data_IF_579280403122
#
_entry.id   IF_579280403122
#
_cell.length_a   1.000
_cell.length_b   1.000
_cell.length_c   1.000
_cell.angle_alpha   90.00
_cell.angle_beta   90.00
_cell.angle_gamma   90.00
#
_symmetry.space_group_name_H-M   'P 1'
#
loop_
_entity.id
_entity.type
_entity.pdbx_description
1 polymer ?
#
# COMPACT_ATOMS: atom_id res chain seq x y z
N UNK A 1 -30.62 55.36 12.89
CA UNK A 1 -30.63 54.06 11.73
C UNK A 1 -29.10 53.24 12.48
N UNK A 2 -28.23 52.56 13.19
CA UNK A 2 -27.53 51.49 13.12
C UNK A 2 -27.74 50.29 12.40
N UNK A 3 -27.09 49.87 11.52
CA UNK A 3 -26.47 49.37 10.25
C UNK A 3 -25.87 48.41 10.95
N UNK A 4 -26.32 47.07 11.37
CA UNK A 4 -25.49 45.82 11.93
C UNK A 4 -24.76 45.04 10.91
N UNK A 5 -23.68 45.19 10.97
CA UNK A 5 -23.14 44.11 9.91
C UNK A 5 -23.08 43.04 10.50
N UNK A 6 -24.10 41.76 10.18
CA UNK A 6 -23.35 40.23 10.59
C UNK A 6 -22.06 39.51 9.71
N UNK A 7 -20.88 39.51 10.29
CA UNK A 7 -19.80 38.90 9.49
C UNK A 7 -20.16 37.26 10.06
N UNK A 8 -20.82 36.70 9.17
CA UNK A 8 -20.47 35.05 9.07
C UNK A 8 -19.48 34.70 9.37
N UNK A 9 -18.72 34.16 10.37
CA UNK A 9 -17.52 33.56 10.23
C UNK A 9 -17.81 32.02 9.91
N UNK A 10 -17.47 31.67 8.71
CA UNK A 10 -17.24 30.51 8.41
C UNK A 10 -16.03 29.35 8.96
N UNK A 11 -16.52 28.65 10.48
CA UNK A 11 -15.12 28.11 10.59
C UNK A 11 -15.18 26.94 9.61
N UNK A 12 -13.72 26.69 9.03
CA UNK A 12 -13.73 25.72 8.25
C UNK A 12 -14.30 24.03 9.19
N UNK A 13 -15.02 23.56 8.41
CA UNK A 13 -15.45 21.96 9.30
C UNK A 13 -13.90 21.35 9.26
N UNK A 14 -13.10 20.71 9.80
CA UNK A 14 -12.23 19.93 10.25
C UNK A 14 -12.78 18.58 10.11
N UNK A 15 -13.04 17.90 8.98
CA UNK A 15 -13.36 16.57 9.19
C UNK A 15 -12.79 15.47 10.10
N UNK A 16 -13.13 15.37 11.27
CA UNK A 16 -12.58 14.18 12.25
C UNK A 16 -12.75 13.12 11.62
N UNK A 17 -11.32 12.10 10.76
CA UNK A 17 -10.82 11.02 10.69
C UNK A 17 -11.36 10.43 11.43
N UNK A 18 -12.52 8.83 11.84
CA UNK A 18 -13.13 8.42 12.51
C UNK A 18 -12.33 7.16 12.43
N UNK A 19 -12.41 6.87 13.15
CA UNK A 19 -11.35 5.59 13.46
C UNK A 19 -12.41 4.32 13.33
N UNK A 20 -12.85 3.62 12.10
CA UNK A 20 -13.65 2.66 12.18
C UNK A 20 -12.91 1.20 12.51
N UNK A 21 -13.01 0.59 13.87
CA UNK A 21 -12.53 -0.68 14.38
C UNK A 21 -13.38 -2.13 13.97
N UNK A 22 -12.89 -3.26 12.85
CA UNK A 22 -13.24 -4.07 12.75
C UNK A 22 -13.02 -5.24 13.75
N UNK A 23 -13.85 -5.97 14.53
CA UNK A 23 -13.54 -6.69 15.77
C UNK A 23 -14.17 -8.00 14.90
N UNK A 24 -15.09 -8.39 14.63
CA UNK A 24 -15.81 -9.64 14.28
C UNK A 24 -15.05 -10.73 13.19
N UNK A 25 -14.92 -11.83 13.77
CA UNK A 25 -14.28 -12.81 13.32
C UNK A 25 -15.20 -13.23 11.82
N UNK A 26 -16.06 -12.59 11.61
CA UNK A 26 -17.31 -13.03 10.83
C UNK A 26 -16.78 -12.10 9.37
N UNK A 27 -16.89 -13.16 8.21
CA UNK A 27 -16.43 -12.39 7.03
C UNK A 27 -17.00 -11.45 6.30
N UNK A 28 -16.52 -10.24 6.34
CA UNK A 28 -17.26 -8.73 5.71
C UNK A 28 -17.61 -9.40 4.50
N UNK A 29 -19.02 -9.29 3.93
CA UNK A 29 -18.88 -9.10 2.70
C UNK A 29 -18.51 -8.47 1.42
N UNK A 30 -17.60 -8.39 0.50
CA UNK A 30 -16.91 -7.48 -0.79
C UNK A 30 -18.63 -6.83 -1.38
N UNK A 31 -18.62 -5.78 -1.16
CA UNK A 31 -19.65 -5.20 -2.18
C UNK A 31 -19.14 -4.92 -3.75
N UNK A 32 -20.43 -4.96 -4.94
CA UNK A 32 -19.96 -4.93 -5.77
C UNK A 32 -21.06 -3.97 -6.26
N UNK A 33 -20.46 -3.07 -7.66
CA UNK A 33 -21.60 -1.99 -7.96
C UNK A 33 -23.11 -1.96 -7.98
N UNK A 34 -23.61 -1.23 -7.70
CA UNK A 34 -25.37 -1.47 -7.62
C UNK A 34 -26.00 -1.30 -9.14
N UNK A 35 -25.25 -1.31 -9.94
CA UNK A 35 -25.35 -1.29 -11.38
C UNK A 35 -24.10 -1.20 -12.48
N UNK A 36 -24.40 -2.36 -13.35
CA UNK A 36 -23.12 -2.16 -14.01
C UNK A 36 -22.85 -0.88 -14.61
N UNK A 37 -21.21 -0.92 -14.74
CA UNK A 37 -20.93 0.52 -15.05
C UNK A 37 -20.39 0.20 -16.25
N UNK A 38 -20.90 1.33 -16.93
CA UNK A 38 -20.10 1.87 -18.77
C UNK A 38 -19.00 1.24 -18.68
N UNK A 39 -18.18 0.62 -19.85
CA UNK A 39 -16.57 0.29 -19.83
C UNK A 39 -16.47 1.81 -19.88
N UNK A 40 -16.53 2.44 -20.93
CA UNK A 40 -16.34 4.26 -21.08
C UNK A 40 -15.80 5.21 -19.32
N UNK A 41 -16.88 4.68 -18.87
CA UNK A 41 -16.44 5.28 -16.93
C UNK A 41 -16.16 4.26 -16.30
N UNK A 42 -15.10 2.87 -16.75
CA UNK A 42 -14.57 2.78 -15.86
C UNK A 42 -13.16 2.95 -15.36
N UNK A 43 -13.29 3.42 -14.08
CA UNK A 43 -11.58 4.16 -13.51
C UNK A 43 -10.47 3.39 -13.51
N UNK A 44 -9.59 3.55 -14.12
CA UNK A 44 -8.28 2.88 -13.52
C UNK A 44 -7.77 3.52 -12.04
N UNK A 45 -7.08 2.38 -11.65
CA UNK A 45 -6.77 2.50 -10.21
C UNK A 45 -4.95 2.34 -9.71
N UNK A 46 -4.22 3.47 -9.55
CA UNK A 46 -2.96 3.35 -9.38
C UNK A 46 -2.98 2.92 -7.42
N UNK A 47 -2.01 1.90 -6.92
CA UNK A 47 -2.43 1.59 -5.66
C UNK A 47 -0.92 2.06 -5.15
N UNK A 48 -0.19 2.44 -4.83
CA UNK A 48 1.41 3.18 -4.53
C UNK A 48 1.53 1.71 -3.11
N UNK A 49 2.74 1.24 -3.34
CA UNK A 49 3.19 0.64 -1.91
C UNK A 49 3.08 1.62 -0.84
N UNK A 50 2.34 0.89 -0.05
CA UNK A 50 2.15 1.81 1.51
C UNK A 50 3.47 2.61 2.38
N UNK A 51 3.52 3.70 2.29
CA UNK A 51 4.93 3.66 3.31
C UNK A 51 4.76 2.72 4.89
N UNK A 52 5.91 2.67 4.87
CA UNK A 52 5.86 1.22 6.02
C UNK A 52 6.38 2.00 7.88
N UNK A 53 5.77 3.29 7.63
CA UNK A 53 5.59 4.55 8.74
C UNK A 53 6.86 3.62 9.61
N UNK A 54 8.15 3.70 9.61
CA UNK A 54 8.82 3.26 10.31
C UNK A 54 9.26 4.67 11.44
N UNK A 55 9.28 5.88 10.79
CA UNK A 55 9.46 7.22 11.38
C UNK A 55 8.49 7.28 12.46
N UNK A 56 7.09 6.71 12.17
CA UNK A 56 6.18 7.30 12.79
C UNK A 56 6.30 5.90 14.62
N UNK A 57 6.84 4.96 14.49
CA UNK A 57 7.01 4.24 15.45
C UNK A 57 8.37 4.68 16.82
N UNK A 58 7.18 4.18 17.84
CA UNK A 58 8.00 4.43 19.03
C UNK A 58 9.16 3.70 19.50
N UNK A 59 10.29 4.03 20.19
CA UNK A 59 11.55 3.38 20.70
C UNK A 59 11.11 2.26 21.23
N UNK A 60 10.23 1.96 21.68
CA UNK A 60 9.28 1.05 22.10
C UNK A 60 8.71 0.09 21.89
N UNK A 61 8.78 0.18 20.21
CA UNK A 61 7.89 -0.98 19.36
C UNK A 61 9.00 -1.81 19.10
N UNK A 62 8.51 -3.19 18.98
CA UNK A 62 9.15 -3.71 18.56
C UNK A 62 9.19 -4.18 16.96
N UNK A 63 9.25 -3.16 15.94
CA UNK A 63 9.24 -3.03 14.71
C UNK A 63 10.58 -3.86 13.84
N UNK A 64 10.26 -4.41 12.95
CA UNK A 64 11.12 -4.99 12.02
C UNK A 64 11.51 -4.34 10.62
N UNK A 65 12.16 -3.46 10.48
CA UNK A 65 12.48 -2.49 9.15
C UNK A 65 12.20 -3.84 7.84
N UNK A 66 12.62 -5.00 8.00
CA UNK A 66 12.91 -5.98 6.62
C UNK A 66 11.39 -6.40 6.56
N UNK A 67 10.67 -6.66 7.47
CA UNK A 67 9.03 -7.31 7.21
C UNK A 67 8.34 -6.04 7.12
N UNK A 68 8.43 -5.02 7.70
CA UNK A 68 7.58 -3.66 7.27
C UNK A 68 8.19 -2.74 5.63
N UNK A 69 8.84 -3.53 4.97
CA UNK A 69 9.27 -3.12 3.69
C UNK A 69 8.20 -4.17 2.61
N UNK A 70 8.75 -5.45 3.15
CA UNK A 70 7.32 -6.50 2.84
C UNK A 70 6.58 -6.62 3.21
N UNK A 71 5.81 -6.13 4.20
CA UNK A 71 3.98 -5.20 4.34
C UNK A 71 3.78 -4.58 3.52
N UNK A 72 4.57 -3.40 2.80
CA UNK A 72 4.01 -2.36 2.46
C UNK A 72 3.69 -2.69 0.94
N UNK A 73 4.37 -3.66 0.12
CA UNK A 73 3.70 -4.03 -1.16
C UNK A 73 2.87 -4.66 -1.01
N UNK A 74 2.89 -6.04 0.16
CA UNK A 74 2.13 -7.15 0.37
C UNK A 74 0.84 -6.53 0.26
N UNK A 75 0.83 -5.74 1.21
CA UNK A 75 -0.70 -4.88 1.33
C UNK A 75 -1.15 -4.30 0.56
N UNK A 76 -0.34 -3.45 -0.36
CA UNK A 76 -1.05 -2.78 -1.59
C UNK A 76 -1.80 -4.21 -2.81
N UNK A 77 -0.68 -5.28 -2.80
CA UNK A 77 -0.91 -6.23 -3.61
C UNK A 77 -2.34 -6.99 -3.25
N UNK A 78 -2.99 -6.81 -1.82
CA UNK A 78 -4.04 -7.63 -0.96
C UNK A 78 -5.48 -6.52 -1.01
N UNK A 79 -4.58 -5.24 -1.12
CA UNK A 79 -5.60 -4.49 -1.29
C UNK A 79 -6.16 -4.25 -3.13
N UNK A 80 -5.41 -4.56 -4.00
CA UNK A 80 -5.79 -4.76 -5.61
C UNK A 80 -6.56 -5.47 -5.83
N UNK A 81 -6.19 -7.00 -4.68
CA UNK A 81 -6.87 -8.36 -5.36
C UNK A 81 -8.59 -8.43 -4.89
N UNK A 82 -8.66 -7.48 -3.40
CA UNK A 82 -10.00 -7.35 -3.45
C UNK A 82 -10.71 -6.79 -3.85
N UNK A 83 -10.32 -5.20 -4.28
CA UNK A 83 -10.79 -4.33 -5.41
C UNK A 83 -11.11 -5.23 -6.79
N UNK A 84 -9.97 -5.59 -7.32
CA UNK A 84 -10.17 -6.32 -8.49
C UNK A 84 -11.73 -7.31 -8.30
N UNK A 85 -11.90 -8.51 -7.24
CA UNK A 85 -13.22 -8.66 -6.88
C UNK A 85 -14.43 -7.95 -6.83
N UNK A 86 -14.49 -6.96 -6.58
CA UNK A 86 -15.81 -5.46 -6.78
C UNK A 86 -16.02 -5.39 -8.20
N UNK A 87 -15.64 -5.83 -9.35
CA UNK A 87 -15.81 -5.52 -11.20
C UNK A 87 -16.37 -4.05 -10.68
N UNK A 88 -15.89 -3.20 -10.24
CA UNK A 88 -16.32 -1.30 -10.06
C UNK A 88 -15.61 -0.78 -11.16
N UNK A 89 -14.19 -1.16 -11.15
CA UNK A 89 -12.88 -0.52 -11.96
C UNK A 89 -12.21 -1.13 -13.32
N UNK A 90 -11.94 -0.23 -14.12
CA UNK A 90 -10.52 -0.69 -14.70
C UNK A 90 -9.55 -1.33 -14.36
N UNK A 91 -8.63 -1.11 -15.09
CA UNK A 91 -7.61 -1.90 -14.80
C UNK A 91 -6.84 -1.31 -13.27
N UNK A 92 -6.68 -2.17 -12.45
CA UNK A 92 -6.24 -1.69 -10.83
C UNK A 92 -4.79 -2.42 -10.83
N UNK A 93 -3.21 -1.31 -10.64
CA UNK A 93 -2.39 -1.37 -10.47
C UNK A 93 -1.31 -1.41 -9.43
N UNK A 94 -0.88 -1.86 -8.81
CA UNK A 94 0.29 -1.75 -8.04
C UNK A 94 1.33 -0.82 -8.64
N UNK A 95 1.30 0.36 -7.84
CA UNK A 95 2.28 1.26 -9.25
C UNK A 95 3.80 1.54 -9.07
N UNK A 96 5.39 1.61 -9.27
CA UNK A 96 6.42 1.53 -9.33
C UNK A 96 6.62 3.08 -8.20
N UNK A 97 5.74 4.13 -9.14
CA UNK A 97 5.98 5.16 -8.57
C UNK A 97 4.92 5.76 -7.88
N UNK A 98 4.71 6.68 -7.38
CA UNK A 98 3.91 8.21 -7.14
C UNK A 98 3.56 8.94 -8.37
N UNK A 99 4.50 8.84 -9.65
CA UNK A 99 4.30 9.36 -10.57
C UNK A 99 3.85 9.03 -11.75
N UNK A 100 3.08 7.62 -11.73
CA UNK A 100 2.38 7.01 -12.58
C UNK A 100 0.85 7.61 -12.83
N UNK A 101 0.50 8.27 -13.76
CA UNK A 101 -0.72 8.96 -14.14
C UNK A 101 -1.68 8.10 -14.10
N UNK A 102 -2.72 7.82 -13.01
CA UNK A 102 -4.03 7.06 -13.47
C UNK A 102 -5.49 7.94 -13.10
N UNK A 103 -6.82 7.45 -13.22
CA UNK A 103 -7.87 7.78 -12.75
C UNK A 103 -7.84 8.14 -11.48
N UNK A 104 -7.17 7.51 -10.39
CA UNK A 104 -7.78 6.91 -9.00
C UNK A 104 -6.50 6.52 -8.44
N UNK A 105 -5.85 7.53 -7.84
CA UNK A 105 -4.73 7.13 -7.05
C UNK A 105 -5.18 6.98 -5.19
N UNK A 106 -4.18 5.78 -4.77
CA UNK A 106 -4.50 5.03 -3.43
C UNK A 106 -3.21 5.11 -2.70
N UNK A 107 -2.79 5.81 -1.69
CA UNK A 107 -1.70 5.13 -1.04
C UNK A 107 -2.27 5.35 0.28
N UNK A 108 -1.13 5.00 1.43
CA UNK A 108 -1.60 4.86 2.49
C UNK A 108 -0.05 5.19 3.52
N UNK A 109 -0.25 4.47 4.77
CA UNK A 109 0.97 4.25 5.83
C UNK A 109 0.34 2.90 6.90
N UNK A 110 1.31 2.50 7.02
CA UNK A 110 1.13 1.30 7.94
C UNK A 110 1.28 2.12 8.85
N UNK A 111 0.64 2.42 10.22
CA UNK A 111 0.46 2.66 11.63
C UNK A 111 0.93 1.75 12.41
N UNK A 112 0.36 0.90 12.36
CA UNK A 112 0.66 -0.47 13.39
C UNK A 112 0.26 -1.83 12.47
N UNK A 113 1.28 -3.03 12.75
CA UNK A 113 0.99 -4.26 12.27
C UNK A 113 1.82 -5.07 13.05
N UNK A 114 1.02 -5.79 13.75
CA UNK A 114 1.27 -7.16 14.31
C UNK A 114 0.80 -8.34 13.78
N UNK A 115 0.50 -9.82 14.91
CA UNK A 115 -0.91 -10.85 14.63
C UNK A 115 -1.76 -10.57 15.25
N UNK A 116 -1.36 -9.56 15.83
CA UNK A 116 -3.13 -9.54 16.22
C UNK A 116 -3.80 -8.19 15.53
N UNK A 117 -3.58 -7.01 15.61
CA UNK A 117 -3.73 -5.47 15.39
C UNK A 117 -3.23 -5.20 14.04
N UNK A 118 -3.96 -4.77 13.17
CA UNK A 118 -3.41 -4.25 11.97
C UNK A 118 -4.28 -2.50 11.98
N UNK A 119 -3.24 -1.49 11.57
CA UNK A 119 -3.64 -0.40 11.66
C UNK A 119 -3.25 0.32 10.16
N UNK A 120 -4.41 0.59 8.94
CA UNK A 120 -3.39 1.58 8.23
C UNK A 120 -4.25 3.08 7.71
N UNK A 121 -3.60 4.16 7.62
CA UNK A 121 -4.07 4.94 7.05
C UNK A 121 -4.20 5.15 5.40
N UNK A 122 -5.13 5.14 5.10
CA UNK A 122 -5.56 5.39 3.28
C UNK A 122 -5.86 6.02 3.35
N UNK A 123 -5.24 7.01 2.44
CA UNK A 123 -5.45 7.96 1.49
C UNK A 123 -6.33 8.11 0.09
N UNK A 124 -7.15 8.09 -0.60
CA UNK A 124 -7.67 8.32 -2.07
C UNK A 124 -7.94 9.57 -2.54
N UNK A 125 -7.18 9.66 -3.96
CA UNK A 125 -7.56 10.88 -4.44
C UNK A 125 -7.67 10.58 -5.51
N UNK A 126 -8.39 11.39 -6.79
CA UNK A 126 -8.55 11.27 -7.87
C UNK A 126 -7.87 11.96 -9.16
N UNK A 127 -7.92 11.82 -10.09
CA UNK A 127 -6.96 12.45 -10.73
C UNK A 127 -7.15 14.13 -11.35
N UNK A 128 -7.98 14.83 -11.03
CA UNK A 128 -8.14 16.24 -10.33
C UNK A 128 -7.26 16.46 -9.06
N UNK A 129 -6.42 15.67 -8.38
CA UNK A 129 -6.42 16.26 -6.99
C UNK A 129 -7.37 15.89 -5.72
N UNK A 130 -8.77 15.72 -6.27
CA UNK A 130 -9.71 15.93 -4.97
C UNK A 130 -9.72 14.81 -4.53
N UNK A 131 -9.66 15.15 -2.87
CA UNK A 131 -9.71 13.68 -1.91
C UNK A 131 -10.72 13.43 -1.90
N UNK A 132 -10.59 11.60 -1.90
CA UNK A 132 -12.21 10.80 -1.68
C UNK A 132 -11.80 10.46 0.08
N UNK A 133 -11.10 10.00 0.04
CA UNK A 133 -10.88 9.42 1.26
C UNK A 133 -9.78 9.71 2.19
N UNK A 134 -9.52 10.15 3.34
CA UNK A 134 -8.50 9.68 4.50
C UNK A 134 -8.56 9.40 5.91
N UNK A 135 -8.33 8.56 5.62
CA UNK A 135 -9.00 7.21 7.02
C UNK A 135 -7.92 6.71 7.66
N UNK A 136 -8.42 6.46 8.96
CA UNK A 136 -7.71 5.23 9.58
C UNK A 136 -8.59 4.18 9.87
N UNK A 137 -8.17 3.06 9.06
CA UNK A 137 -8.86 1.13 9.32
C UNK A 137 -7.65 0.63 10.58
N UNK A 138 -8.51 -0.05 10.87
CA UNK A 138 -7.67 -0.81 12.35
C UNK A 138 -9.00 -1.79 12.17
N UNK A 139 -8.34 -3.07 12.81
CA UNK A 139 -8.56 -4.66 12.43
C UNK A 139 -7.86 -5.51 13.97
N UNK A 140 -8.72 -5.76 14.37
CA UNK A 140 -8.04 -6.69 15.75
C UNK A 140 -8.45 -7.96 15.15
N UNK A 141 -7.61 -9.39 15.19
CA UNK A 141 -8.05 -10.31 14.69
C UNK A 141 -7.59 -11.67 16.07
N UNK A 142 -8.47 -12.47 16.21
CA UNK A 142 -8.65 -13.17 17.31
C UNK A 142 -7.62 -14.60 16.96
N UNK A 143 -7.75 -15.71 18.09
CA UNK A 143 -6.66 -16.86 17.63
C UNK A 143 -7.06 -17.93 17.05
N UNK A 144 -9.19 -17.57 16.59
CA UNK A 144 -9.38 -18.64 15.71
C UNK A 144 -8.77 -18.44 14.50
N UNK A 145 -8.45 -16.72 13.92
CA UNK A 145 -7.94 -16.54 12.62
C UNK A 145 -6.64 -17.69 12.36
N UNK A 146 -6.03 -18.17 13.20
CA UNK A 146 -4.85 -18.34 13.11
C UNK A 146 -5.02 -20.33 13.11
N UNK A 147 -6.02 -20.59 13.68
CA UNK A 147 -6.48 -22.07 13.27
C UNK A 147 -6.19 -23.05 12.41
N UNK A 148 -5.43 -23.85 12.34
CA UNK A 148 -5.29 -24.29 11.01
C UNK A 148 -6.15 -25.57 10.75
N UNK A 149 -6.75 -26.06 11.47
CA UNK A 149 -8.17 -27.12 11.41
C UNK A 149 -9.21 -26.53 11.12
N UNK A 150 -9.48 -24.91 11.05
CA UNK A 150 -9.97 -24.41 10.48
C UNK A 150 -10.14 -24.35 9.11
N UNK A 151 -10.99 -24.99 8.07
CA UNK A 151 -9.84 -24.84 6.73
C UNK A 151 -10.43 -23.60 6.56
N UNK A 152 -9.69 -22.43 7.03
CA UNK A 152 -10.50 -21.09 6.29
C UNK A 152 -9.22 -20.53 6.17
N UNK A 153 -8.85 -20.75 5.15
CA UNK A 153 -7.20 -20.09 4.50
C UNK A 153 -7.47 -18.95 4.19
N UNK A 154 -8.55 -18.02 4.32
CA UNK A 154 -8.63 -16.46 4.39
C UNK A 154 -7.16 -15.09 4.91
N UNK A 155 -6.78 -14.68 4.49
CA UNK A 155 -5.90 -13.83 5.53
C UNK A 155 -6.91 -13.21 6.36
N UNK A 156 -6.34 -13.11 7.88
CA UNK A 156 -6.72 -12.87 9.45
C UNK A 156 -7.08 -11.48 9.21
N UNK A 157 -6.55 -10.71 7.90
CA UNK A 157 -6.96 -9.39 8.48
C UNK A 157 -7.22 -8.94 6.79
N UNK A 158 -8.30 -9.99 5.81
CA UNK A 158 -8.93 -9.87 5.21
C UNK A 158 -9.93 -8.73 5.11
N UNK A 159 -10.54 -9.19 5.83
CA UNK A 159 -11.68 -7.98 6.60
C UNK A 159 -11.17 -6.00 6.36
N UNK A 160 -10.27 -5.67 6.92
CA UNK A 160 -9.19 -4.65 6.59
C UNK A 160 -9.37 -4.29 5.27
N UNK A 161 -9.27 -4.93 4.42
CA UNK A 161 -9.14 -4.92 2.69
C UNK A 161 -10.16 -4.52 2.30
N UNK A 162 -11.29 -5.18 2.63
CA UNK A 162 -12.70 -5.63 2.25
C UNK A 162 -13.66 -3.95 2.46
N UNK A 163 -12.92 -3.52 4.00
CA UNK A 163 -13.61 -2.38 3.90
C UNK A 163 -13.27 -1.39 3.82
N UNK A 164 -12.16 -0.96 3.29
CA UNK A 164 -11.26 -0.39 2.33
C UNK A 164 -12.33 -0.24 0.89
N UNK A 165 -12.11 -1.31 0.31
CA UNK A 165 -12.39 -1.34 -1.16
C UNK A 165 -14.02 -0.93 -0.74
N UNK A 166 -14.84 -1.24 0.22
CA UNK A 166 -16.24 -1.05 -0.05
C UNK A 166 -16.13 0.33 0.22
N UNK A 167 -15.30 0.93 0.97
CA UNK A 167 -15.57 2.65 0.73
C UNK A 167 -14.98 3.29 0.15
N UNK A 168 -13.79 2.67 -0.42
CA UNK A 168 -13.95 3.37 -1.93
C UNK A 168 -15.22 3.44 -2.74
N UNK A 169 -15.77 2.03 -3.21
CA UNK A 169 -16.87 1.98 -4.20
C UNK A 169 -17.85 2.52 -3.57
N UNK A 170 -18.49 3.31 -2.24
CA UNK A 170 -19.32 4.08 -1.84
C UNK A 170 -19.29 5.45 -2.13
N UNK A 171 -17.92 6.01 -2.76
CA UNK A 171 -17.44 7.03 -2.89
C UNK A 171 -17.66 6.99 -4.66
N UNK A 172 -17.33 6.48 -5.06
CA UNK A 172 -17.34 5.52 -6.83
C UNK A 172 -18.69 5.48 -7.04
N UNK A 173 -19.61 5.31 -5.96
CA UNK A 173 -21.08 4.94 -6.56
C UNK A 173 -21.92 6.86 -6.35
N UNK A 174 -21.17 7.55 -5.81
CA UNK A 174 -21.88 9.11 -5.89
C UNK A 174 -21.21 9.87 -7.21
N UNK A 175 -20.41 9.08 -8.05
CA UNK A 175 -20.13 9.99 -9.45
C UNK A 175 -20.53 9.08 -10.50
N UNK A 176 -21.53 10.33 -11.46
CA UNK A 176 -22.18 9.94 -12.23
C UNK A 176 -21.16 9.69 -13.13
N UNK A 177 -21.67 9.61 -14.37
CA UNK A 177 -21.36 9.13 -15.93
C UNK A 177 -19.97 9.92 -16.39
N UNK A 178 -20.66 11.13 -16.32
CA UNK A 178 -20.06 11.95 -17.00
C UNK A 178 -19.00 13.02 -15.75
N UNK A 179 -19.19 12.71 -14.65
CA UNK A 179 -18.36 12.76 -13.96
C UNK A 179 -16.99 12.01 -13.95
N UNK A 180 -17.24 10.96 -14.18
CA UNK A 180 -16.26 9.97 -14.60
C UNK A 180 -15.38 9.54 -15.64
N UNK A 181 -16.07 10.18 -16.98
CA UNK A 181 -15.93 10.67 -17.96
C UNK A 181 -14.35 11.30 -17.71
N UNK A 182 -15.08 12.72 -16.83
CA UNK A 182 -13.94 13.59 -16.47
C UNK A 182 -12.74 13.31 -16.16
N UNK A 183 -13.04 12.63 -15.10
CA UNK A 183 -11.77 12.08 -14.74
C UNK A 183 -10.80 11.16 -15.28
N UNK A 184 -10.74 10.44 -15.93
CA UNK A 184 -10.50 9.92 -17.16
C UNK A 184 -9.78 11.00 -18.37
N UNK A 185 -10.74 12.07 -18.68
CA UNK A 185 -9.44 12.84 -19.38
C UNK A 185 -8.92 13.59 -19.05
N UNK A 186 -9.20 13.81 -17.88
CA UNK A 186 -7.99 14.79 -16.97
C UNK A 186 -6.62 13.98 -16.57
N UNK A 187 -7.13 12.91 -16.41
CA UNK A 187 -5.86 11.66 -16.59
C UNK A 187 -5.18 11.89 -17.55
N UNK A 188 -5.77 11.65 -18.67
CA UNK A 188 -5.16 11.72 -20.26
C UNK A 188 -4.66 12.98 -20.59
N UNK A 189 -5.16 14.18 -19.79
CA UNK A 189 -4.73 15.60 -20.48
C UNK A 189 -3.28 15.68 -19.51
N UNK A 190 -3.07 15.30 -17.97
CA UNK A 190 -2.09 15.23 -17.32
C UNK A 190 -1.08 14.32 -17.79
N UNK A 191 -1.50 13.13 -18.28
CA UNK A 191 0.03 12.54 -19.41
C UNK A 191 0.53 13.01 -20.81
N UNK A 192 -0.56 13.94 -20.77
CA UNK A 192 -0.32 14.42 -22.52
C UNK A 192 0.45 15.61 -22.52
N UNK A 193 0.38 16.06 -21.26
CA UNK A 193 1.01 17.76 -21.00
C UNK A 193 2.21 17.21 -19.84
N UNK A 194 2.61 16.21 -19.32
CA UNK A 194 3.99 15.93 -18.95
C UNK A 194 4.95 15.35 -20.22
N UNK A 195 4.15 14.96 -21.83
CA UNK A 195 5.02 14.52 -22.79
C UNK A 195 4.98 15.69 -23.38
N UNK A 196 4.01 16.44 -23.47
CA UNK A 196 3.92 17.57 -24.98
C UNK A 196 3.29 18.84 -24.16
N UNK A 197 4.24 19.54 -22.79
CA UNK A 197 3.66 20.71 -22.56
C UNK A 197 3.41 21.69 -23.12
N UNK A 198 4.13 21.84 -24.20
CA UNK A 198 3.57 23.20 -25.15
C UNK A 198 2.74 22.89 -26.09
N UNK A 199 1.81 21.97 -25.99
CA UNK A 199 0.67 21.55 -26.70
C UNK A 199 -0.18 21.15 -26.10
N UNK A 200 0.08 21.04 -24.22
CA UNK A 200 -1.58 20.31 -23.68
C UNK A 200 -1.61 21.53 -21.84
N UNK A 201 -0.57 22.41 -22.49
CA UNK A 201 -0.71 23.03 -20.72
C UNK A 201 -1.89 24.11 -20.49
N UNK A 202 -2.36 24.72 -21.99
CA UNK A 202 -3.98 25.13 -21.80
C UNK A 202 -5.00 24.90 -21.76
N UNK A 203 -5.03 23.20 -21.52
CA UNK A 203 -6.06 21.99 -21.45
C UNK A 203 -6.57 22.26 -20.36
N UNK A 204 -5.71 21.72 -19.24
CA UNK A 204 -5.70 21.77 -17.80
C UNK A 204 -5.64 22.97 -17.04
N UNK A 205 -6.16 23.58 -15.84
CA UNK A 205 -5.86 24.50 -15.22
C UNK A 205 -6.04 24.16 -13.56
N UNK A 206 -5.40 24.51 -12.46
CA UNK A 206 -5.09 24.66 -11.16
C UNK A 206 -5.94 25.06 -10.80
N UNK A 207 -7.05 24.94 -10.05
CA UNK A 207 -7.84 26.16 -9.16
C UNK A 207 -7.05 26.31 -8.08
N UNK A 208 -7.97 27.50 -7.63
CA UNK A 208 -7.37 28.21 -6.32
C UNK A 208 -7.46 26.97 -5.22
N UNK A 209 -7.50 25.68 -4.78
CA UNK A 209 -7.48 24.71 -3.87
C UNK A 209 -6.73 23.53 -4.32
N UNK A 210 -6.11 23.58 -5.54
CA UNK A 210 -4.91 22.62 -5.71
C UNK A 210 -5.30 21.57 -6.67
N UNK A 211 -7.32 21.84 -6.84
CA UNK A 211 -7.59 20.66 -7.92
C UNK A 211 -7.85 21.21 -9.32
N UNK A 212 -7.39 20.29 -10.65
CA UNK A 212 -7.61 20.41 -11.85
C UNK A 212 -8.81 20.44 -12.07
N UNK A 213 -9.11 21.61 -13.51
CA UNK A 213 -10.00 21.13 -14.09
C UNK A 213 -10.21 21.73 -15.69
N UNK A 214 -11.11 21.10 -16.10
CA UNK A 214 -10.51 20.55 -17.96
C UNK A 214 -11.11 22.86 -18.47
N UNK A 215 -10.22 22.90 -19.24
CA UNK A 215 -10.54 24.39 -19.50
C UNK A 215 -10.48 24.51 -21.20
N UNK A 216 -9.99 23.63 -21.76
CA UNK A 216 -10.61 22.87 -23.27
C UNK A 216 -10.52 21.41 -23.64
N UNK A 217 -11.55 20.95 -24.08
CA UNK A 217 -10.89 19.42 -25.44
C UNK A 217 -10.16 19.92 -26.32
N UNK A 218 -9.57 18.31 -26.49
CA UNK A 218 -8.85 18.40 -27.77
C UNK A 218 -9.22 17.66 -29.12
N UNK A 219 -8.88 18.64 -29.97
CA UNK A 219 -9.58 17.99 -31.25
C UNK A 219 -9.76 16.28 -31.61
N UNK A 220 -10.71 16.51 -31.50
CA UNK A 220 -11.54 14.79 -31.75
C UNK A 220 -9.81 13.81 -32.60
N UNK A 221 -9.77 14.46 -33.61
CA UNK A 221 -8.21 14.02 -34.54
C UNK A 221 -7.13 14.52 -34.27
N UNK A 222 -6.64 15.01 -33.11
CA UNK A 222 -5.14 15.50 -32.86
C UNK A 222 -4.31 14.40 -32.47
N UNK A 223 -3.20 15.03 -33.47
CA UNK A 223 -2.18 13.94 -33.73
C UNK A 223 -1.40 13.83 -32.99
N UNK A 224 -1.08 14.73 -32.29
CA UNK A 224 -0.05 14.89 -30.84
C UNK A 224 -0.76 14.04 -29.86
N UNK A 225 -2.27 14.21 -29.36
CA UNK A 225 -2.82 13.48 -28.53
C UNK A 225 -2.42 11.97 -29.37
N UNK A 226 -3.32 11.48 -29.97
CA UNK A 226 -3.32 10.27 -30.32
C UNK A 226 -1.49 9.50 -30.61
N UNK A 227 -0.96 10.29 -30.93
CA UNK A 227 1.16 9.33 -30.40
C UNK A 227 1.44 9.82 -29.14
N UNK A 228 0.59 10.54 -28.10
CA UNK A 228 0.77 11.01 -26.40
C UNK A 228 -0.03 9.26 -26.03
N UNK A 229 -1.18 8.98 -26.57
CA UNK A 229 -1.68 7.74 -26.39
C UNK A 229 -1.25 6.45 -26.29
N UNK A 230 -0.64 6.51 -27.38
CA UNK A 230 0.30 5.38 -27.78
C UNK A 230 1.72 5.07 -27.39
N UNK A 231 2.08 6.38 -26.45
CA UNK A 231 2.69 6.02 -25.10
C UNK A 231 2.39 5.70 -23.70
N UNK A 232 1.41 6.14 -23.69
CA UNK A 232 0.40 5.95 -22.46
C UNK A 232 0.17 3.92 -22.43
N UNK A 233 -0.11 3.78 -23.60
CA UNK A 233 -0.03 2.66 -23.57
C UNK A 233 0.78 1.20 -23.52
N UNK A 234 2.09 2.15 -23.82
CA UNK A 234 3.27 1.46 -23.67
C UNK A 234 3.73 1.28 -22.65
N UNK A 235 3.52 2.74 -21.88
CA UNK A 235 3.81 2.88 -20.47
C UNK A 235 2.54 1.56 -19.22
N UNK A 236 1.52 1.69 -19.87
CA UNK A 236 0.82 1.12 -19.34
C UNK A 236 1.00 -0.50 -19.15
N UNK A 237 1.35 -0.75 -20.72
CA UNK A 237 2.19 -2.41 -21.03
C UNK A 237 3.02 -2.85 -19.80
N UNK A 238 4.42 -1.68 -19.87
CA UNK A 238 5.52 -1.74 -18.93
C UNK A 238 4.88 -2.22 -17.37
N UNK A 239 4.06 -1.15 -16.66
CA UNK A 239 3.63 -1.55 -15.82
C UNK A 239 3.14 -2.46 -15.68
N UNK A 240 2.06 -3.36 -16.63
CA UNK A 240 1.49 -4.45 -16.14
C UNK A 240 2.27 -5.75 -15.83
N UNK A 241 3.18 -5.62 -16.64
CA UNK A 241 4.61 -6.61 -16.48
C UNK A 241 5.26 -6.59 -14.71
N UNK A 242 5.09 -5.47 -14.30
CA UNK A 242 5.84 -5.08 -12.74
C UNK A 242 4.54 -5.82 -12.09
N UNK A 243 3.13 -5.86 -12.22
CA UNK A 243 2.63 -6.35 -11.76
C UNK A 243 2.65 -8.35 -11.42
N UNK A 244 3.08 -8.63 -12.09
CA UNK A 244 3.44 -10.13 -12.26
C UNK A 244 4.44 -10.21 -11.32
N UNK A 245 5.67 -9.35 -11.15
CA UNK A 245 6.71 -9.32 -9.92
C UNK A 245 6.21 -9.17 -8.27
N UNK A 246 5.03 -7.73 -8.24
CA UNK A 246 4.40 -7.87 -7.60
C UNK A 246 3.62 -9.16 -7.04
N UNK A 247 2.66 -9.52 -7.46
CA UNK A 247 2.39 -11.41 -7.78
C UNK A 247 3.12 -12.32 -7.46
N UNK A 248 4.32 -12.49 -7.54
CA UNK A 248 5.05 -13.34 -7.26
C UNK A 248 5.62 -12.96 -6.04
N UNK A 249 6.23 -12.19 -5.79
CA UNK A 249 6.33 -12.10 -4.28
C UNK A 249 5.46 -12.15 -3.41
N UNK A 250 4.03 -11.50 -3.64
CA UNK A 250 3.23 -11.73 -2.81
C UNK A 250 2.72 -13.30 -2.37
N UNK A 251 2.88 -14.04 -3.40
CA UNK A 251 2.10 -15.29 -3.53
C UNK A 251 3.54 -16.21 -2.66
N UNK A 252 4.95 -15.83 -2.84
CA UNK A 252 6.20 -16.54 -2.21
C UNK A 252 6.18 -16.01 -0.82
N UNK A 253 5.40 -14.72 -0.43
CA UNK A 253 5.83 -14.30 1.13
C UNK A 253 4.47 -15.10 1.94
N UNK A 254 3.48 -15.23 1.07
CA UNK A 254 2.14 -15.58 1.92
C UNK A 254 2.32 -16.85 2.75
N UNK A 255 2.69 -17.41 2.90
CA UNK A 255 2.62 -18.95 3.87
C UNK A 255 4.00 -18.25 5.23
N UNK A 256 5.03 -17.96 4.58
CA UNK A 256 5.82 -17.71 5.59
C UNK A 256 5.40 -16.51 6.19
N UNK A 257 4.59 -15.53 5.64
CA UNK A 257 4.45 -14.46 6.51
C UNK A 257 2.76 -14.64 7.60
N UNK A 258 2.31 -15.45 6.99
CA UNK A 258 1.18 -15.74 7.71
C UNK A 258 2.01 -16.82 9.19
N UNK A 259 2.72 -17.43 8.91
CA UNK A 259 3.29 -17.90 9.97
C UNK A 259 4.05 -17.38 11.12
N UNK A 260 4.58 -16.21 10.50
CA UNK A 260 5.51 -15.17 11.12
C UNK A 260 3.96 -14.23 12.23
N UNK A 261 3.00 -13.91 11.42
CA UNK A 261 1.93 -13.03 12.33
C UNK A 261 1.38 -14.33 13.43
N UNK A 262 0.92 -15.18 12.49
CA UNK A 262 0.48 -16.64 13.99
C UNK A 262 1.52 -16.19 15.03
N UNK A 263 3.10 -16.41 15.04
CA UNK A 263 4.13 -16.40 15.85
C UNK A 263 3.84 -14.90 16.75
N UNK A 264 3.49 -13.52 15.96
CA UNK A 264 3.62 -12.73 16.45
C UNK A 264 2.55 -12.40 17.59
N UNK A 265 1.31 -13.03 16.66
CA UNK A 265 0.06 -13.07 17.66
C UNK A 265 0.13 -14.21 19.00
N UNK A 266 0.85 -15.26 19.11
CA UNK A 266 0.92 -15.52 20.45
C UNK A 266 1.92 -15.06 21.15
N UNK A 267 3.01 -14.03 21.12
CA UNK A 267 3.89 -13.48 21.64
C UNK A 267 2.98 -12.00 21.89
N UNK A 268 2.40 -11.43 21.55
CA UNK A 268 1.41 -10.13 21.97
C UNK A 268 0.36 -10.27 22.81
N UNK A 269 -0.32 -11.68 22.89
CA UNK A 269 -1.33 -12.12 23.52
C UNK A 269 -0.62 -12.53 25.03
N UNK A 270 0.22 -13.06 24.65
CA UNK A 270 1.01 -13.37 25.94
C UNK A 270 1.91 -12.14 26.77
N UNK A 271 2.29 -11.24 26.33
CA UNK A 271 3.01 -9.65 26.58
C UNK A 271 1.50 -8.85 26.98
N UNK A 272 0.69 -8.92 26.62
CA UNK A 272 -0.51 -8.62 27.52
C UNK A 272 -1.12 -8.78 28.47
N UNK A 273 -1.41 -10.19 28.68
CA UNK A 273 -2.12 -11.37 29.66
C UNK A 273 -0.81 -10.65 30.91
N UNK A 274 0.61 -10.97 30.82
CA UNK A 274 1.63 -10.09 31.67
C UNK A 274 1.42 -9.14 32.07
N UNK A 275 1.00 -8.25 31.35
CA UNK A 275 0.78 -6.82 31.67
C UNK A 275 -0.26 -6.59 32.58
N UNK A 276 -1.80 -7.53 32.16
CA UNK A 276 -3.00 -7.16 32.98
C UNK A 276 -2.62 -7.90 34.44
N UNK A 277 -1.69 -8.64 34.70
CA UNK A 277 -1.23 -9.54 35.97
C UNK A 277 -0.37 -8.24 37.07
N UNK A 278 0.19 -7.01 36.27
CA UNK A 278 1.05 -6.00 36.56
C UNK A 278 2.73 -6.42 36.69
N UNK A 279 2.48 -7.46 36.55
CA UNK A 279 4.14 -7.66 35.94
C UNK A 279 4.98 -6.91 34.64
N UNK A 280 4.61 -5.51 35.00
CA UNK A 280 5.26 -4.61 34.02
C UNK A 280 6.61 -5.33 33.52
N UNK A 281 7.89 -5.76 34.84
CA UNK A 281 9.25 -6.17 34.32
C UNK A 281 9.24 -7.66 33.81
N UNK A 282 8.25 -8.61 33.47
CA UNK A 282 8.44 -9.35 32.25
C UNK A 282 8.09 -9.01 31.14
N UNK A 283 7.02 -7.85 31.29
CA UNK A 283 6.68 -7.17 29.91
C UNK A 283 7.96 -6.65 28.84
N UNK A 284 8.73 -5.81 30.21
CA UNK A 284 9.91 -5.62 29.45
C UNK A 284 11.19 -6.47 28.83
N UNK A 285 11.04 -8.05 29.69
CA UNK A 285 11.46 -9.04 29.50
C UNK A 285 11.38 -9.25 28.09
N UNK A 286 9.82 -9.82 27.95
CA UNK A 286 9.55 -9.90 26.11
C UNK A 286 9.97 -9.19 24.96
N UNK A 287 9.63 -7.94 25.10
CA UNK A 287 10.46 -7.27 24.22
C UNK A 287 11.73 -7.90 24.04
N UNK A 288 12.28 -7.32 25.07
CA UNK A 288 13.59 -7.64 24.89
C UNK A 288 14.38 -9.06 24.71
N UNK A 289 13.23 -9.92 24.77
CA UNK A 289 13.47 -11.47 24.09
C UNK A 289 13.13 -11.36 22.86
N UNK A 290 12.17 -10.82 22.33
CA UNK A 290 12.35 -10.92 20.85
C UNK A 290 13.39 -9.99 19.95
N UNK A 291 13.15 -8.60 20.86
CA UNK A 291 14.84 -7.94 20.33
C UNK A 291 16.13 -8.97 20.11
N UNK A 292 16.05 -9.86 21.37
CA UNK A 292 17.36 -10.03 21.12
C UNK A 292 17.46 -11.45 20.04
N UNK A 293 16.60 -11.19 19.39
CA UNK A 293 16.81 -12.55 18.31
C UNK A 293 16.91 -12.36 17.57
N UNK A 294 17.15 -10.50 16.92
CA UNK A 294 17.30 -10.01 15.70
C UNK A 294 18.78 -9.07 16.36
N UNK A 295 18.64 -8.35 17.43
CA UNK A 295 20.36 -7.97 17.80
C UNK A 295 21.86 -8.88 17.65
N UNK A 296 21.65 -10.09 17.40
CA UNK A 296 22.95 -10.65 16.98
C UNK A 296 24.33 -10.13 15.56
N UNK A 297 23.63 -9.32 15.18
CA UNK A 297 24.37 -8.59 14.48
C UNK A 297 24.86 -7.26 14.69
N UNK A 298 26.37 -6.96 15.74
CA UNK A 298 26.78 -6.35 16.06
C UNK A 298 26.45 -5.04 17.34
N UNK A 299 26.59 -5.69 18.25
CA UNK A 299 26.83 -5.02 19.56
C UNK A 299 26.90 -6.27 20.77
N UNK A 300 28.46 -5.65 20.97
CA UNK A 300 28.62 -6.79 22.48
C UNK A 300 28.56 -5.42 23.68
N UNK A 301 27.10 -5.29 24.34
CA UNK A 301 26.56 -5.16 24.83
C UNK A 301 26.49 -5.56 26.25
N UNK A 302 27.02 -4.74 27.53
CA UNK A 302 27.02 -5.58 28.84
C UNK A 302 25.71 -5.96 29.45
N UNK A 303 24.66 -5.90 28.73
CA UNK A 303 23.00 -6.33 29.36
C UNK A 303 22.74 -7.69 29.17
N UNK A 304 23.41 -8.46 28.49
CA UNK A 304 23.37 -9.81 27.83
C UNK A 304 23.56 -10.80 29.55
N UNK A 305 24.37 -10.27 30.27
CA UNK A 305 24.61 -11.14 31.10
C UNK A 305 24.05 -11.19 32.67
N UNK A 306 23.51 -10.03 32.53
CA UNK A 306 22.79 -9.74 34.25
C UNK A 306 21.18 -10.17 33.90
N UNK A 307 20.22 -10.70 32.54
CA UNK A 307 19.46 -11.15 32.40
C UNK A 307 19.01 -12.46 33.07
N UNK A 308 20.33 -13.14 33.05
CA UNK A 308 20.62 -14.65 33.08
C UNK A 308 20.45 -15.07 34.33
N UNK A 309 20.85 -14.35 35.96
CA UNK A 309 20.71 -14.51 36.94
C UNK A 309 19.25 -14.66 37.95
N UNK A 310 18.36 -13.85 37.63
CA UNK A 310 17.44 -13.35 37.72
C UNK A 310 16.18 -14.61 37.48
N UNK A 311 15.83 -15.43 36.61
CA UNK A 311 15.15 -16.03 36.09
C UNK A 311 15.40 -17.77 36.81
N UNK A 312 16.04 -18.05 37.63
CA UNK A 312 16.83 -19.58 37.95
C UNK A 312 15.39 -20.36 39.28
N UNK A 313 14.61 -19.65 39.52
CA UNK A 313 13.79 -19.51 40.47
C UNK A 313 12.04 -20.62 39.85
N UNK A 314 11.61 -19.95 38.97
CA UNK A 314 10.55 -20.30 38.85
C UNK A 314 10.15 -20.44 37.35
N UNK A 315 11.27 -20.97 36.41
CA UNK A 315 10.75 -20.87 35.08
C UNK A 315 11.53 -21.90 34.40
N UNK A 316 12.16 -22.82 35.08
CA UNK A 316 12.35 -24.12 34.33
C UNK A 316 11.62 -24.97 33.39
N UNK A 317 10.12 -24.86 33.57
CA UNK A 317 9.34 -25.51 32.01
C UNK A 317 8.66 -24.30 31.10
N UNK A 318 8.68 -23.20 31.17
CA UNK A 318 8.91 -22.49 30.78
C UNK A 318 9.77 -22.00 29.52
N UNK A 319 11.12 -22.23 29.90
CA UNK A 319 12.22 -21.89 29.14
C UNK A 319 12.44 -23.10 27.98
N UNK A 320 11.87 -24.39 27.74
CA UNK A 320 12.06 -25.48 27.09
C UNK A 320 10.96 -25.56 26.43
N UNK A 321 9.87 -25.08 26.22
CA UNK A 321 8.39 -24.81 25.37
C UNK A 321 8.65 -23.81 24.59
N UNK A 322 9.84 -22.80 25.20
CA UNK A 322 9.82 -21.36 24.65
C UNK A 322 11.38 -21.32 23.72
N UNK A 323 11.99 -22.19 24.32
CA UNK A 323 13.26 -22.59 23.03
C UNK A 323 12.83 -22.88 21.99
N UNK A 324 11.85 -24.16 21.57
CA UNK A 324 11.84 -24.84 20.56
C UNK A 324 10.65 -23.52 19.67
N UNK A 325 10.25 -23.15 20.58
CA UNK A 325 8.87 -22.00 19.31
C UNK A 325 10.01 -21.02 18.95
N UNK A 326 11.19 -20.68 20.00
CA UNK A 326 11.88 -19.11 19.73
C UNK A 326 12.67 -19.43 17.89
N UNK A 327 13.61 -21.23 17.97
CA UNK A 327 13.73 -21.80 17.15
C UNK A 327 12.82 -21.57 15.75
N UNK A 328 11.62 -21.67 16.06
CA UNK A 328 10.65 -22.22 14.84
C UNK A 328 10.43 -20.09 14.44
N UNK A 329 9.92 -19.47 15.64
CA UNK A 329 10.08 -18.03 15.26
C UNK A 329 11.03 -17.21 14.57
N UNK A 330 12.51 -17.16 15.11
CA UNK A 330 13.52 -17.25 14.51
C UNK A 330 13.86 -17.42 12.43
N UNK A 331 13.28 -19.36 12.96
CA UNK A 331 13.36 -19.58 11.21
C UNK A 331 12.13 -18.95 10.08
N UNK A 332 11.08 -18.38 10.97
CA UNK A 332 9.67 -17.23 9.72
C UNK A 332 10.54 -16.20 9.73
N UNK A 333 10.82 -14.81 10.76
CA UNK A 333 11.28 -14.18 10.78
C UNK A 333 12.42 -13.71 10.03
N UNK A 334 13.44 -14.63 9.80
CA UNK A 334 14.75 -14.62 8.83
C UNK A 334 14.07 -14.88 7.24
N UNK A 335 13.27 -15.87 7.00
CA UNK A 335 12.17 -16.08 5.68
C UNK A 335 12.12 -14.44 5.44
N UNK A 336 11.00 -14.05 6.30
CA UNK A 336 10.64 -12.72 5.47
C UNK A 336 11.12 -11.41 5.68
N UNK A 337 12.23 -11.33 6.29
CA UNK A 337 13.22 -10.51 6.43
C UNK A 337 13.99 -10.49 4.98
N UNK A 338 14.50 -11.72 4.73
CA UNK A 338 14.92 -11.98 3.75
C UNK A 338 14.28 -11.75 2.21
N UNK A 339 12.79 -11.94 2.26
CA UNK A 339 12.33 -11.66 1.11
C UNK A 339 12.06 -10.23 1.14
N UNK A 340 12.11 -9.69 2.31
CA UNK A 340 11.90 -7.67 2.87
C UNK A 340 13.19 -7.25 1.69
N UNK A 341 14.18 -7.60 2.01
CA UNK A 341 15.68 -7.64 1.65
C UNK A 341 16.21 -7.46 0.49
N UNK A 342 14.71 -9.00 -0.37
CA UNK A 342 15.28 -9.09 -1.73
C UNK A 342 14.12 -8.10 -2.71
N UNK A 343 12.99 -6.92 -2.02
CA UNK A 343 12.31 -6.32 -2.54
C UNK A 343 13.60 -4.77 -3.11
N UNK A 344 14.22 -4.66 -2.08
CA UNK A 344 15.57 -3.20 -2.66
C UNK A 344 16.40 -3.99 -3.46
N UNK A 345 16.76 -5.39 -3.15
CA UNK A 345 17.57 -5.84 -3.89
C UNK A 345 16.89 -5.59 -6.13
N UNK A 346 18.29 -5.68 -6.71
CA UNK A 346 18.20 -5.80 -7.87
C UNK A 346 17.30 -6.51 -8.41
N UNK A 347 15.90 -6.20 -8.75
CA UNK A 347 14.80 -7.40 -9.91
C UNK A 347 15.61 -7.71 -11.56
N UNK A 348 15.07 -9.02 -11.67
CA UNK A 348 15.57 -9.27 -12.93
C UNK A 348 15.58 -8.09 -14.07
N UNK A 349 16.74 -7.69 -15.02
CA UNK A 349 16.72 -7.25 -15.98
C UNK A 349 15.49 -7.32 -16.78
N UNK A 350 14.77 -6.25 -17.33
CA UNK A 350 14.07 -6.19 -18.47
C UNK A 350 14.50 -5.63 -20.04
N UNK A 351 14.55 -6.85 -20.54
CA UNK A 351 15.03 -6.63 -22.01
C UNK A 351 13.88 -5.82 -23.35
N UNK A 352 14.04 -4.62 -23.54
CA UNK A 352 12.81 -3.76 -23.91
C UNK A 352 13.31 -4.19 -25.74
N UNK A 353 12.68 -4.68 -26.19
CA UNK A 353 12.90 -4.60 -27.98
C UNK A 353 12.55 -3.27 -28.79
N UNK A 354 13.22 -2.34 -28.79
CA UNK A 354 12.17 -1.09 -29.67
C UNK A 354 13.38 -1.86 -32.07
N UNK A 355 12.61 -0.85 -32.37
CA UNK A 355 12.65 -1.08 -33.53
C UNK A 355 14.16 -0.94 -34.37
N UNK A 356 15.22 -0.15 -33.38
CA UNK A 356 16.34 0.07 -33.93
C UNK A 356 17.65 -0.48 -33.22
N UNK A 357 17.27 -1.18 -32.22
CA UNK A 357 17.85 -1.50 -30.39
C UNK A 357 17.22 -2.12 -29.61
N UNK A 358 17.60 -2.72 -28.99
CA UNK A 358 17.80 -3.30 -27.62
C UNK A 358 18.08 -2.39 -26.07
N UNK A 359 17.01 -2.54 -25.40
CA UNK A 359 17.79 -1.52 -24.57
C UNK A 359 17.26 -2.72 -22.88
N UNK A 360 18.37 -2.93 -22.20
CA UNK A 360 17.85 -3.61 -20.79
C UNK A 360 18.02 -2.54 -19.96
N UNK A 361 16.77 -2.63 -18.80
CA UNK A 361 16.63 -1.91 -17.59
C UNK A 361 17.30 -2.47 -16.63
N UNK A 362 17.63 -2.36 -15.64
CA UNK A 362 18.38 -3.03 -14.33
C UNK A 362 18.42 -1.98 -13.21
N UNK A 363 18.42 -2.49 -12.19
CA UNK A 363 18.29 -2.26 -10.77
C UNK A 363 17.04 -2.39 -10.29
N UNK A 364 16.41 -1.46 -9.38
CA UNK A 364 15.31 -2.03 -8.05
C UNK A 364 13.79 -1.37 -9.29
N UNK A 365 12.71 -1.82 -8.83
CA UNK A 365 11.72 -1.78 -9.47
C UNK A 365 11.33 -0.40 -10.34
N UNK A 366 11.10 0.64 -8.58
CA UNK A 366 11.31 1.84 -9.32
C UNK A 366 12.44 2.87 -10.30
N UNK A 367 13.63 1.91 -9.81
CA UNK A 367 15.21 2.17 -10.79
C UNK A 367 14.70 1.84 -12.71
N UNK A 368 14.20 0.55 -12.76
CA UNK A 368 13.97 0.40 -13.57
C UNK A 368 12.67 1.40 -14.61
N UNK A 369 12.02 1.40 -13.70
CA UNK A 369 10.70 2.21 -14.00
C UNK A 369 11.29 3.87 -14.23
N UNK A 370 12.25 4.25 -13.66
CA UNK A 370 12.88 5.72 -13.85
C UNK A 370 13.54 5.29 -15.15
N UNK A 371 14.19 4.22 -15.26
CA UNK A 371 14.75 4.36 -16.66
C UNK A 371 13.85 3.92 -18.11
N UNK A 372 12.79 3.11 -17.82
CA UNK A 372 11.37 3.17 -18.83
C UNK A 372 10.92 4.92 -19.13
N UNK A 373 10.71 5.42 -17.89
CA UNK A 373 10.26 6.76 -18.41
C UNK A 373 11.30 7.55 -19.40
N UNK A 374 12.58 7.57 -19.18
CA UNK A 374 13.18 8.16 -19.69
C UNK A 374 13.75 7.72 -21.17
N UNK A 375 13.36 6.53 -21.14
CA UNK A 375 13.05 5.84 -22.42
C UNK A 375 12.16 6.32 -23.38
N UNK A 376 10.50 6.21 -22.89
CA UNK A 376 9.48 6.90 -23.39
C UNK A 376 9.86 8.38 -23.89
N UNK A 377 10.57 9.06 -23.20
CA UNK A 377 10.76 10.50 -23.21
C UNK A 377 11.29 10.48 -24.36
N UNK A 378 12.60 10.04 -24.51
CA UNK A 378 13.20 9.64 -26.08
C UNK A 378 12.69 8.96 -27.10
N UNK A 379 12.20 8.15 -27.27
CA UNK A 379 10.93 7.57 -28.40
C UNK A 379 9.64 8.58 -28.94
N UNK A 380 9.34 9.42 -27.56
CA UNK A 380 8.67 10.41 -28.14
C UNK A 380 9.07 11.60 -28.65
N UNK A 381 10.01 12.38 -28.34
CA UNK A 381 11.13 12.82 -28.83
C UNK A 381 11.43 12.53 -30.32
N UNK A 382 12.04 11.18 -30.76
CA UNK A 382 12.22 10.46 -31.60
C UNK A 382 10.80 10.60 -32.92
N UNK A 383 9.54 10.19 -32.24
CA UNK A 383 8.32 10.26 -33.38
C UNK A 383 8.06 11.54 -33.23
N UNK A 384 8.67 12.71 -32.86
CA UNK A 384 8.10 13.74 -33.20
C UNK A 384 9.10 14.43 -33.65
N UNK A 385 10.33 14.38 -34.01
CA UNK A 385 11.27 15.06 -35.24
C UNK A 385 11.11 13.88 -36.44
N UNK A 386 10.43 13.50 -36.64
CA UNK A 386 10.73 12.39 -37.77
C UNK A 386 8.89 12.70 -38.38
N UNK A 387 9.06 14.06 -38.36
CA UNK A 387 7.82 14.72 -38.89
C UNK A 387 7.85 16.20 -39.80
#
# INVERSE_FOLDING_TARGET
VLLGLLVSVVTPQTATAGIDKVTSSTALPLKTPFAPIADAALLDVGITPLNDGLDLTDEDDTVFPEVRFAEAIYFSNQLAKVMEKSGAWGAIRVTPSDDVITDVYISGTILHSDGETMTLQITVKDSRGQQWISKKYNQTTGKYAYDRRLKNLADPFRNLFVQIANDILKYREKLSQEKALELRTISELRFARHFSPEAFDEYIAEKRDGTLTIERLPAENDKILQRVRKIRDRDYLYIDTMQDYYDGFSQQMHLAYQDFRRSSYESVVKARQLDQQGNRRVVAGIGAILAGIYGRTESNTRIGRDASTATAATGGFILKSGLEKKQQAATYNEAVAEMGSSLEAEIAPQVIELEDRTVTLTGTVQGQYEQWQALLDKIYKQERGAL
#
